data_IF_427914902734
#
_entry.id   IF_427914902734
#
_cell.length_a   1.000
_cell.length_b   1.000
_cell.length_c   1.000
_cell.angle_alpha   90.00
_cell.angle_beta   90.00
_cell.angle_gamma   90.00
#
_symmetry.space_group_name_H-M   'P 1'
#
loop_
_entity.id
_entity.type
_entity.pdbx_description
1 polymer ?
#
# COMPACT_ATOMS: atom_id res chain seq x y z
N UNK A 1 29.87 -21.54 34.64
CA UNK A 1 29.95 -20.59 33.56
C UNK A 1 30.33 -20.45 32.09
N UNK A 2 28.73 -20.47 31.62
CA UNK A 2 28.96 -19.96 30.23
C UNK A 2 27.47 -20.46 29.84
N UNK A 3 26.84 -18.92 29.37
CA UNK A 3 25.80 -18.39 29.07
C UNK A 3 25.32 -18.16 27.99
N UNK A 4 23.97 -18.36 27.45
CA UNK A 4 23.03 -17.89 25.94
C UNK A 4 23.15 -19.26 25.64
N UNK A 5 21.78 -19.56 25.41
CA UNK A 5 20.17 -19.05 24.81
C UNK A 5 20.91 -19.39 23.10
N UNK A 6 20.09 -20.71 22.37
CA UNK A 6 19.53 -20.72 21.36
C UNK A 6 19.66 -20.03 20.30
N UNK A 7 20.63 -20.18 19.26
CA UNK A 7 20.50 -19.48 17.99
C UNK A 7 20.25 -20.97 17.25
N UNK A 8 19.04 -21.45 16.59
CA UNK A 8 18.91 -22.59 15.74
C UNK A 8 19.41 -22.07 14.48
N UNK A 9 20.54 -22.65 14.12
CA UNK A 9 20.78 -22.65 12.98
C UNK A 9 20.20 -23.45 11.77
N UNK A 10 18.91 -23.05 11.67
CA UNK A 10 18.18 -23.45 10.18
C UNK A 10 19.36 -22.96 8.83
N UNK A 11 19.99 -23.77 8.49
CA UNK A 11 20.33 -23.71 6.91
C UNK A 11 19.27 -24.11 6.38
N UNK A 12 18.89 -23.30 5.46
CA UNK A 12 17.83 -23.59 4.09
C UNK A 12 18.31 -23.12 3.14
N UNK A 13 18.55 -24.36 2.26
CA UNK A 13 19.36 -24.89 1.04
C UNK A 13 18.36 -23.49 -0.01
N UNK A 14 19.52 -22.86 -1.24
CA UNK A 14 19.67 -22.47 -2.35
C UNK A 14 19.27 -23.73 -2.93
N UNK A 15 18.18 -23.78 -3.77
CA UNK A 15 17.53 -24.03 -4.80
C UNK A 15 15.99 -24.06 -4.91
N UNK A 16 15.51 -23.43 -5.73
CA UNK A 16 14.63 -23.43 -6.63
C UNK A 16 14.02 -22.19 -7.99
N UNK A 17 14.10 -21.84 -8.93
CA UNK A 17 13.52 -21.43 -10.02
C UNK A 17 13.71 -20.05 -10.05
N UNK A 18 14.49 -19.48 -11.37
CA UNK A 18 14.16 -18.13 -11.50
C UNK A 18 12.53 -17.96 -11.61
N UNK A 19 11.69 -17.51 -10.44
CA UNK A 19 10.33 -16.91 -10.99
C UNK A 19 10.17 -15.56 -11.19
N UNK A 20 10.79 -14.79 -12.37
CA UNK A 20 10.29 -13.38 -12.68
C UNK A 20 9.17 -13.36 -11.58
N UNK A 21 9.12 -12.53 -10.17
CA UNK A 21 8.12 -12.50 -9.51
C UNK A 21 7.77 -10.98 -10.43
N UNK A 22 6.73 -10.86 -10.84
CA UNK A 22 6.08 -9.82 -11.28
C UNK A 22 5.81 -8.87 -9.90
N UNK A 23 7.30 -8.04 -9.78
CA UNK A 23 6.72 -7.20 -8.94
C UNK A 23 6.03 -5.64 -9.59
N UNK A 24 4.94 -5.77 -9.12
CA UNK A 24 3.93 -4.48 -9.27
C UNK A 24 4.81 -3.08 -9.98
N UNK A 25 4.47 -3.43 -10.76
CA UNK A 25 5.42 -2.01 -11.87
C UNK A 25 4.24 -0.69 -11.22
N UNK A 26 5.00 0.49 -11.20
CA UNK A 26 4.23 1.42 -10.80
C UNK A 26 5.13 2.50 -10.78
N UNK A 27 5.38 3.57 -11.24
CA UNK A 27 6.44 4.68 -11.02
C UNK A 27 6.01 5.46 -9.65
N UNK A 28 6.91 5.77 -8.86
CA UNK A 28 7.54 6.45 -7.63
C UNK A 28 7.11 7.72 -7.48
N UNK A 29 5.83 8.23 -7.09
CA UNK A 29 5.58 9.62 -7.24
C UNK A 29 6.35 10.83 -6.51
N UNK A 30 6.75 11.32 -6.91
CA UNK A 30 7.68 13.13 -7.01
C UNK A 30 7.37 13.19 -5.60
N UNK A 31 8.55 12.98 -4.86
CA UNK A 31 8.70 13.28 -3.06
C UNK A 31 9.02 12.26 -2.58
N UNK A 32 8.23 11.00 -3.08
CA UNK A 32 8.19 9.58 -2.35
C UNK A 32 9.66 9.10 -2.28
N UNK A 33 9.54 8.20 -1.94
CA UNK A 33 10.77 6.87 -2.03
C UNK A 33 10.55 5.71 -1.10
N UNK A 34 10.68 4.72 -1.87
CA UNK A 34 10.78 3.15 -1.53
C UNK A 34 11.69 3.33 -0.41
N UNK A 35 10.53 2.39 0.91
CA UNK A 35 11.37 2.08 1.88
C UNK A 35 11.43 0.95 1.80
N UNK A 36 10.56 0.01 1.89
CA UNK A 36 10.41 -1.49 2.00
C UNK A 36 9.45 -2.14 0.80
N UNK A 37 9.91 -3.75 0.53
CA UNK A 37 8.96 -3.99 -0.87
C UNK A 37 9.06 -5.49 -0.56
N UNK A 38 8.38 -6.20 -1.11
CA UNK A 38 8.37 -7.44 -0.72
C UNK A 38 7.35 -8.23 -2.46
N UNK A 39 7.26 -9.39 -2.40
CA UNK A 39 6.04 -9.82 -3.90
C UNK A 39 4.92 -9.27 -3.40
N UNK A 40 4.18 -9.19 -2.30
CA UNK A 40 2.86 -8.95 -2.32
C UNK A 40 2.23 -7.28 -1.64
N UNK A 41 3.77 -6.49 -1.12
CA UNK A 41 3.72 -5.30 -0.90
C UNK A 41 4.82 -4.33 -0.98
N UNK A 42 4.48 -2.75 -1.16
CA UNK A 42 5.52 -2.01 -1.08
C UNK A 42 5.05 -0.43 -0.53
N UNK A 43 5.87 -0.13 0.43
CA UNK A 43 6.14 1.02 1.43
C UNK A 43 6.53 2.20 0.71
N UNK A 44 5.83 3.13 0.58
CA UNK A 44 6.86 4.10 0.30
C UNK A 44 6.66 5.60 1.22
N UNK A 45 7.85 6.42 1.53
CA UNK A 45 7.35 7.22 2.16
C UNK A 45 8.10 9.10 1.98
N UNK A 46 7.56 9.68 2.12
CA UNK A 46 7.99 11.37 1.93
C UNK A 46 8.95 11.80 2.91
N UNK A 47 9.40 13.17 2.72
CA UNK A 47 10.32 14.20 4.20
C UNK A 47 9.17 14.62 5.06
N UNK A 48 7.69 14.92 4.38
CA UNK A 48 6.78 15.24 5.34
C UNK A 48 6.14 14.12 6.34
N UNK A 49 6.44 13.08 6.39
CA UNK A 49 6.20 11.98 6.90
C UNK A 49 4.63 11.35 6.62
N UNK A 50 4.61 11.82 5.65
CA UNK A 50 3.39 10.51 4.69
C UNK A 50 3.69 9.41 4.41
N UNK A 51 2.70 8.45 4.26
CA UNK A 51 3.45 7.21 4.22
C UNK A 51 2.17 6.17 2.98
N UNK A 52 2.51 5.88 2.07
CA UNK A 52 1.62 4.92 1.20
C UNK A 52 2.05 3.64 1.21
N UNK A 53 0.54 2.82 1.31
CA UNK A 53 1.16 1.29 1.30
C UNK A 53 0.61 0.85 0.01
N UNK A 54 1.03 -0.34 -0.76
CA UNK A 54 0.35 -0.39 -1.98
C UNK A 54 0.72 -1.92 -1.65
N UNK A 55 -0.25 -2.76 -2.05
CA UNK A 55 -0.34 -4.37 -1.10
C UNK A 55 -1.83 -5.01 -2.49
N UNK A 56 -1.07 -6.38 -2.86
CA UNK A 56 -1.95 -6.95 -4.24
C UNK A 56 -3.01 -7.59 -2.91
N UNK A 57 -4.03 -7.36 -3.67
CA UNK A 57 -5.43 -7.33 -3.23
C UNK A 57 -6.10 -8.62 -3.08
N UNK A 58 -5.50 -9.78 -3.47
CA UNK A 58 -5.31 -11.25 -3.87
C UNK A 58 -4.93 -11.58 -2.21
N UNK A 59 -4.04 -10.87 -1.59
CA UNK A 59 -3.27 -11.48 -0.18
C UNK A 59 -3.66 -10.66 0.78
N UNK A 60 -4.05 -9.19 0.95
CA UNK A 60 -4.64 -8.96 1.91
C UNK A 60 -5.83 -7.80 1.13
N UNK A 61 -6.92 -7.96 1.83
CA UNK A 61 -8.00 -7.14 1.80
C UNK A 61 -7.91 -5.74 2.04
N UNK A 62 -8.61 -4.84 1.72
CA UNK A 62 -8.59 -3.36 2.54
C UNK A 62 -8.61 -3.56 3.72
N UNK A 63 -9.48 -4.21 4.49
CA UNK A 63 -10.23 -4.03 5.75
C UNK A 63 -9.27 -4.92 6.91
N UNK A 64 -8.60 -5.93 6.11
CA UNK A 64 -6.80 -6.64 6.53
C UNK A 64 -6.09 -5.29 6.94
N UNK A 65 -5.69 -4.99 5.60
CA UNK A 65 -4.68 -3.49 5.86
C UNK A 65 -5.14 -2.77 6.94
N UNK A 66 -6.00 -1.85 6.82
CA UNK A 66 -6.44 -1.38 7.90
C UNK A 66 -6.44 -1.41 9.36
N UNK A 67 -6.82 -3.14 9.49
CA UNK A 67 -6.73 -3.42 10.77
C UNK A 67 -5.09 -4.22 11.24
N UNK A 68 -4.35 -4.19 10.25
CA UNK A 68 -3.22 -3.84 10.21
C UNK A 68 -2.35 -2.61 11.29
N UNK A 69 -2.72 -1.59 10.80
CA UNK A 69 -2.43 -0.38 11.18
C UNK A 69 -2.58 -0.07 12.59
N UNK A 70 -3.63 -0.99 13.48
CA UNK A 70 -3.76 -1.11 14.77
C UNK A 70 -4.39 -0.30 14.92
N UNK A 71 -5.39 0.63 14.82
CA UNK A 71 -5.92 1.83 15.11
C UNK A 71 -7.51 1.54 15.08
N UNK A 72 -8.39 1.94 15.85
CA UNK A 72 -9.94 1.47 16.04
C UNK A 72 -10.17 3.05 14.64
N UNK A 73 -9.95 2.65 12.90
CA UNK A 73 -10.69 3.34 12.38
C UNK A 73 -11.92 2.80 12.07
N UNK A 74 -12.86 3.66 11.38
CA UNK A 74 -13.98 3.35 11.20
C UNK A 74 -14.33 4.33 10.00
N UNK A 75 -14.56 3.28 9.20
CA UNK A 75 -15.16 3.70 7.73
C UNK A 75 -16.30 4.82 7.84
N UNK A 76 -15.73 6.02 7.23
CA UNK A 76 -16.56 7.11 7.06
C UNK A 76 -17.36 7.35 5.72
N UNK A 77 -16.84 6.96 4.72
CA UNK A 77 -17.50 7.20 3.37
C UNK A 77 -16.66 6.09 2.41
N UNK A 78 -17.31 6.01 1.71
CA UNK A 78 -16.92 5.32 0.22
C UNK A 78 -17.83 5.74 -1.09
N UNK A 79 -17.06 6.39 -2.22
CA UNK A 79 -17.25 6.46 -3.29
C UNK A 79 -16.66 5.66 -4.43
N UNK A 80 -17.08 5.33 -5.74
CA UNK A 80 -16.24 5.06 -6.71
C UNK A 80 -15.94 6.36 -7.24
N UNK A 81 -14.55 6.94 -7.60
CA UNK A 81 -13.88 7.81 -8.90
C UNK A 81 -13.04 7.07 -9.88
N UNK A 82 -13.01 7.91 -10.85
CA UNK A 82 -12.48 7.17 -11.63
C UNK A 82 -10.84 7.85 -11.76
N UNK A 83 -9.76 6.90 -12.15
CA UNK A 83 -8.66 7.33 -12.37
C UNK A 83 -7.50 7.10 -13.34
N UNK A 84 -7.36 7.62 -14.54
CA UNK A 84 -7.15 7.67 -15.77
C UNK A 84 -7.73 6.58 -16.50
N UNK A 85 -8.89 6.41 -15.98
CA UNK A 85 -9.93 5.20 -17.16
C UNK A 85 -9.73 3.88 -16.21
N UNK A 86 -9.21 4.18 -14.95
CA UNK A 86 -9.59 2.92 -14.13
C UNK A 86 -10.44 3.48 -12.96
N UNK A 87 -12.30 1.98 -13.14
CA UNK A 87 -12.48 2.33 -11.54
C UNK A 87 -12.06 2.05 -10.53
N UNK A 88 -12.29 3.23 -9.84
CA UNK A 88 -11.57 2.98 -8.53
C UNK A 88 -12.51 2.90 -7.25
N UNK A 89 -12.04 2.04 -6.31
CA UNK A 89 -13.61 2.37 -4.98
C UNK A 89 -12.41 3.32 -3.66
N UNK A 90 -12.81 4.69 -3.59
CA UNK A 90 -11.96 5.28 -3.00
C UNK A 90 -12.69 5.12 -1.34
N UNK A 91 -12.55 4.83 -0.21
CA UNK A 91 -12.82 5.02 1.55
C UNK A 91 -11.75 6.00 2.14
N UNK A 92 -12.95 7.06 3.00
CA UNK A 92 -12.23 6.88 4.01
C UNK A 92 -12.59 6.37 5.29
N UNK A 93 -11.42 6.52 6.14
CA UNK A 93 -11.10 5.59 7.56
C UNK A 93 -11.14 7.07 8.36
N UNK A 94 -11.88 6.99 9.61
CA UNK A 94 -11.86 8.00 10.30
C UNK A 94 -11.32 7.27 11.86
N UNK A 95 -10.53 8.33 12.77
CA UNK A 95 -10.38 8.01 13.98
C UNK A 95 -10.34 9.14 14.77
N UNK A 96 -10.61 8.83 16.10
CA UNK A 96 -10.64 10.43 17.01
C UNK A 96 -9.36 11.65 16.39
N UNK A 97 -8.18 11.10 15.73
CA UNK A 97 -7.32 12.05 15.75
C UNK A 97 -6.78 11.72 14.33
N UNK A 98 -6.94 11.33 13.55
CA UNK A 98 -6.46 10.91 12.31
C UNK A 98 -7.67 10.71 11.03
N UNK A 99 -7.29 10.74 9.71
CA UNK A 99 -7.99 10.75 8.67
C UNK A 99 -6.82 9.65 7.90
N UNK A 100 -7.60 8.52 7.54
CA UNK A 100 -6.90 7.49 6.16
C UNK A 100 -7.97 7.16 5.14
N UNK A 101 -6.91 7.50 3.73
CA UNK A 101 -7.88 6.84 2.82
C UNK A 101 -7.03 5.66 2.16
N UNK A 102 -8.10 5.39 1.43
CA UNK A 102 -7.93 4.12 0.83
C UNK A 102 -8.35 4.06 -0.32
N UNK A 103 -7.76 2.89 -1.15
CA UNK A 103 -8.31 2.82 -2.60
C UNK A 103 -8.14 1.08 -3.08
N UNK A 104 -8.75 0.66 -3.49
CA UNK A 104 -8.98 -0.88 -3.90
C UNK A 104 -9.48 -0.37 -5.75
N UNK A 105 -8.60 -0.90 -6.56
CA UNK A 105 -9.02 -0.78 -7.84
C UNK A 105 -8.25 -2.38 -8.72
N UNK A 106 -8.76 -2.78 -10.07
CA UNK A 106 -8.30 -4.22 -10.48
C UNK A 106 -7.27 -3.38 -11.48
N UNK A 107 -6.22 -3.77 -12.26
CA UNK A 107 -5.87 -4.06 -13.01
C UNK A 107 -5.44 -5.26 -13.85
N UNK A 108 -5.52 -5.31 -15.39
CA UNK A 108 -5.55 -6.39 -15.95
C UNK A 108 -6.29 -7.67 -15.06
N UNK A 109 -7.44 -7.59 -14.31
CA UNK A 109 -8.13 -8.93 -13.66
C UNK A 109 -7.05 -8.88 -12.52
N UNK A 110 -6.08 -8.13 -12.25
CA UNK A 110 -5.49 -8.36 -10.83
C UNK A 110 -5.94 -6.93 -9.59
N UNK A 111 -6.43 -7.91 -8.41
CA UNK A 111 -6.67 -6.19 -7.31
C UNK A 111 -5.68 -5.56 -6.60
N UNK A 112 -5.72 -4.53 -6.71
CA UNK A 112 -4.74 -3.79 -5.86
C UNK A 112 -5.35 -2.66 -4.70
N UNK A 113 -4.42 -2.94 -3.68
CA UNK A 113 -5.04 -1.94 -2.45
C UNK A 113 -3.83 -0.68 -1.82
N UNK A 114 -4.43 -0.10 -1.97
CA UNK A 114 -3.26 1.26 -1.58
C UNK A 114 -4.10 2.32 -0.16
N UNK A 115 -3.15 2.45 0.20
CA UNK A 115 -3.51 3.09 1.66
C UNK A 115 -2.90 4.64 1.61
N UNK A 116 -3.31 5.43 2.50
CA UNK A 116 -2.28 6.46 2.69
C UNK A 116 -2.93 7.39 4.20
N UNK A 117 -2.16 7.64 4.55
CA UNK A 117 -1.96 8.65 5.86
C UNK A 117 -1.27 10.12 5.06
N UNK A 118 -2.46 10.74 5.24
CA UNK A 118 -1.57 12.32 4.53
C UNK A 118 -1.83 13.15 5.62
N UNK A 119 -0.79 14.18 5.47
CA UNK A 119 -0.94 15.04 6.67
C UNK A 119 -1.40 16.34 6.52
N UNK A 120 -2.44 16.24 5.08
CA UNK A 120 -3.64 17.38 4.39
C UNK A 120 -5.00 16.58 4.77
N UNK A 121 -5.92 16.73 5.32
CA UNK A 121 -7.02 16.58 5.23
C UNK A 121 -7.97 17.02 4.30
N UNK A 122 -7.46 17.97 2.93
CA UNK A 122 -7.89 17.98 1.65
C UNK A 122 -7.19 16.96 0.49
N UNK A 123 -7.89 16.36 0.71
CA UNK A 123 -7.54 14.69 0.12
C UNK A 123 -8.35 14.78 -1.43
N UNK A 124 -7.57 15.24 -2.91
CA UNK A 124 -8.33 14.89 -4.14
C UNK A 124 -7.85 13.90 -5.33
N UNK A 125 -8.09 12.92 -4.68
CA UNK A 125 -7.31 11.85 -5.34
C UNK A 125 -7.62 11.68 -6.69
N UNK A 126 -8.41 12.09 -7.68
CA UNK A 126 -8.33 12.60 -9.36
C UNK A 126 -7.68 13.34 -9.52
N UNK A 127 -6.66 14.07 -9.03
CA UNK A 127 -6.08 15.31 -9.42
C UNK A 127 -4.54 14.75 -9.64
N UNK A 128 -4.22 14.80 -10.77
CA UNK A 128 -3.05 14.59 -11.76
C UNK A 128 -1.44 14.48 -10.72
N UNK A 129 -1.59 15.95 -9.39
CA UNK A 129 -0.55 16.29 -8.76
C UNK A 129 -0.80 15.34 -7.10
N UNK A 130 -1.65 14.82 -7.71
CA UNK A 130 -2.09 13.71 -6.34
C UNK A 130 -1.17 12.48 -6.16
N UNK A 131 -0.44 12.07 -5.03
CA UNK A 131 0.66 10.73 -5.76
C UNK A 131 -0.56 9.50 -5.94
N UNK A 132 -1.79 9.16 -4.80
CA UNK A 132 -2.43 7.98 -5.35
C UNK A 132 -2.83 8.42 -7.26
N UNK A 133 -3.07 9.24 -7.62
CA UNK A 133 -3.21 9.33 -9.13
C UNK A 133 -2.21 8.89 -9.73
N UNK A 134 -1.32 9.44 -9.19
CA UNK A 134 0.61 9.03 -9.92
C UNK A 134 1.01 7.25 -10.13
N UNK A 135 0.49 6.74 -8.89
CA UNK A 135 0.69 5.58 -8.75
C UNK A 135 -0.24 4.56 -9.46
N UNK A 136 -1.50 5.08 -9.43
CA UNK A 136 -2.61 3.89 -10.23
C UNK A 136 -2.51 4.25 -11.45
N UNK A 137 -2.40 5.76 -12.46
CA UNK A 137 -2.40 5.99 -13.33
C UNK A 137 -0.84 5.31 -14.30
N UNK A 138 0.04 4.96 -13.30
CA UNK A 138 1.53 4.59 -14.08
C UNK A 138 1.48 2.95 -13.77
N UNK A 139 0.36 2.49 -13.43
CA UNK A 139 0.41 0.87 -13.34
C UNK A 139 0.32 0.07 -14.71
N UNK A 140 1.84 -0.74 -14.85
CA UNK A 140 1.96 -0.94 -16.00
C UNK A 140 1.73 -3.19 -16.28
#
# INVERSE_FOLDING_TARGET
MLNKKNILLISLLFLMSLSIVNAVNFDIPSGYQQISSTTTMTELKNNAGESIIIADGNYMDIYDLIASLGNEYVVSNIKNVEINDKDVKEYTFSSKSSIIYAYSFNHWGHPYNIIISPNNIFWDAESWSNPIYQIISSFK
#
